data_IF_222018669417
#
_entry.id   IF_222018669417
#
_cell.length_a   1.000
_cell.length_b   1.000
_cell.length_c   1.000
_cell.angle_alpha   90.00
_cell.angle_beta   90.00
_cell.angle_gamma   90.00
#
_symmetry.space_group_name_H-M   'P 1'
#
loop_
_entity.id
_entity.type
_entity.pdbx_description
1 polymer ?
#
# COMPACT_ATOMS: atom_id res chain seq x y z
N UNK A 1 -35.04 -69.44 -23.71
CA UNK A 1 -35.69 -68.92 -22.08
C UNK A 1 -34.31 -68.27 -21.74
N UNK A 2 -34.30 -66.88 -21.45
CA UNK A 2 -33.02 -66.08 -20.60
C UNK A 2 -31.95 -66.80 -20.57
N UNK A 3 -31.45 -65.81 -19.91
CA UNK A 3 -31.32 -64.41 -20.45
C UNK A 3 -29.74 -63.80 -20.37
N UNK A 4 -29.08 -62.98 -21.27
CA UNK A 4 -27.90 -62.28 -20.62
C UNK A 4 -27.88 -61.50 -20.00
N UNK A 5 -26.74 -61.23 -19.51
CA UNK A 5 -26.01 -60.45 -18.04
C UNK A 5 -24.63 -60.05 -18.35
N UNK A 6 -24.20 -59.34 -19.87
CA UNK A 6 -23.31 -58.59 -19.75
C UNK A 6 -22.87 -57.42 -18.67
N UNK A 7 -22.07 -57.87 -17.39
CA UNK A 7 -21.57 -57.02 -16.69
C UNK A 7 -20.66 -55.75 -17.11
N UNK A 8 -21.10 -54.74 -17.72
CA UNK A 8 -20.28 -53.35 -18.09
C UNK A 8 -19.68 -52.57 -17.08
N UNK A 9 -18.70 -53.39 -16.59
CA UNK A 9 -18.12 -52.04 -15.39
C UNK A 9 -17.51 -51.06 -16.17
N UNK A 10 -18.60 -49.90 -16.17
CA UNK A 10 -18.65 -48.77 -16.63
C UNK A 10 -17.32 -47.85 -14.85
N UNK A 11 -16.02 -48.37 -15.22
CA UNK A 11 -15.30 -47.20 -14.60
C UNK A 11 -14.85 -46.18 -14.69
N UNK A 12 -16.14 -45.55 -14.74
CA UNK A 12 -15.98 -43.73 -14.83
C UNK A 12 -14.93 -43.21 -13.46
N UNK A 13 -13.76 -43.28 -13.88
CA UNK A 13 -12.47 -42.61 -13.44
C UNK A 13 -12.58 -41.35 -14.10
N UNK A 14 -13.32 -40.20 -14.16
CA UNK A 14 -13.20 -38.54 -14.37
C UNK A 14 -11.88 -38.46 -13.39
N UNK A 15 -10.72 -38.86 -13.73
CA UNK A 15 -9.74 -38.00 -12.99
C UNK A 15 -9.81 -36.87 -13.80
N UNK A 16 -10.41 -35.84 -12.93
CA UNK A 16 -9.92 -34.40 -13.30
C UNK A 16 -8.35 -34.44 -12.53
N UNK A 17 -7.75 -34.66 -13.76
CA UNK A 17 -6.60 -33.74 -13.77
C UNK A 17 -6.66 -32.53 -13.71
N UNK A 18 -6.48 -32.15 -12.14
CA UNK A 18 -6.54 -30.05 -12.30
C UNK A 18 -5.05 -30.17 -12.81
N UNK A 19 -5.14 -29.82 -13.61
CA UNK A 19 -3.77 -29.15 -14.52
C UNK A 19 -3.64 -28.05 -13.46
N UNK A 20 -2.68 -27.91 -12.69
CA UNK A 20 -2.97 -27.01 -11.55
C UNK A 20 -3.07 -25.58 -12.26
N UNK A 21 -4.09 -25.52 -12.05
CA UNK A 21 -5.18 -23.94 -12.66
C UNK A 21 -4.23 -22.58 -12.37
N UNK A 22 -2.82 -22.28 -12.93
CA UNK A 22 -2.42 -21.36 -12.71
C UNK A 22 -2.85 -19.99 -12.19
N UNK A 23 -2.54 -19.84 -10.66
CA UNK A 23 -3.42 -19.19 -9.68
C UNK A 23 -2.95 -17.64 -10.61
N UNK A 24 -3.94 -16.16 -10.23
CA UNK A 24 -4.03 -15.14 -10.41
C UNK A 24 -3.17 -14.46 -9.03
N UNK A 25 -2.75 -13.54 -9.55
CA UNK A 25 -2.06 -12.45 -8.70
C UNK A 25 -2.76 -11.18 -8.53
N UNK A 26 -3.13 -10.60 -6.95
CA UNK A 26 -3.59 -9.62 -6.48
C UNK A 26 -2.24 -8.92 -5.42
N UNK A 27 -1.20 -8.30 -6.06
CA UNK A 27 -0.30 -7.57 -4.94
C UNK A 27 -0.73 -6.31 -4.75
N UNK A 28 -1.01 -6.26 -3.25
CA UNK A 28 -1.60 -5.00 -3.16
C UNK A 28 -0.17 -4.71 -2.40
N UNK A 29 0.15 -2.88 -2.70
CA UNK A 29 0.90 -2.25 -2.54
C UNK A 29 1.10 -0.77 -1.49
N UNK A 30 1.12 -0.62 -0.46
CA UNK A 30 0.81 0.83 0.02
C UNK A 30 2.68 1.55 0.20
N UNK A 31 2.21 2.78 0.29
CA UNK A 31 3.17 3.36 0.72
C UNK A 31 3.54 4.19 1.80
N UNK A 32 4.47 4.24 2.69
CA UNK A 32 5.05 4.53 4.04
C UNK A 32 3.88 3.92 5.06
N UNK A 33 3.62 2.38 4.96
CA UNK A 33 2.85 1.87 5.79
C UNK A 33 3.49 1.24 6.68
N UNK A 34 3.77 1.58 8.09
CA UNK A 34 4.64 1.16 8.90
C UNK A 34 3.61 -0.18 9.46
N UNK A 35 4.16 -1.41 9.91
CA UNK A 35 3.82 -2.49 10.11
C UNK A 35 3.35 -2.25 11.49
N UNK A 36 3.56 -1.67 12.26
CA UNK A 36 3.16 -1.23 13.52
C UNK A 36 1.97 -0.55 13.34
N UNK A 37 1.78 -0.24 12.03
CA UNK A 37 0.00 0.39 12.20
C UNK A 37 -0.99 -0.76 11.75
N UNK A 38 -0.15 -1.98 11.73
CA UNK A 38 -1.58 -3.04 11.20
C UNK A 38 -1.29 -4.05 12.42
N UNK A 39 -3.21 -4.05 12.52
CA UNK A 39 -3.01 -5.15 13.41
C UNK A 39 -2.80 -6.36 13.61
N UNK A 40 -3.06 -6.60 12.92
CA UNK A 40 -2.14 -8.13 12.69
C UNK A 40 -0.35 -8.39 13.51
N UNK A 41 -0.10 -7.25 13.27
CA UNK A 41 1.40 -7.76 13.45
C UNK A 41 1.37 -7.41 14.88
N UNK A 42 0.16 -6.98 16.09
CA UNK A 42 0.68 -7.06 17.12
C UNK A 42 1.22 -6.13 17.69
N UNK A 43 1.66 -4.77 17.35
CA UNK A 43 2.78 -3.93 17.76
C UNK A 43 1.79 -3.20 19.39
N UNK A 44 2.89 -2.49 19.73
CA UNK A 44 2.35 -1.35 20.47
C UNK A 44 1.14 -0.28 20.31
N UNK A 45 0.89 -0.02 18.50
CA UNK A 45 -0.49 0.63 18.21
C UNK A 45 -1.47 -0.33 18.11
N UNK A 46 -1.65 -1.33 18.48
CA UNK A 46 -2.97 -2.45 18.06
C UNK A 46 -4.27 -2.12 18.37
N UNK A 47 -4.52 -1.69 19.48
CA UNK A 47 -5.80 -1.20 20.15
C UNK A 47 -6.54 0.11 19.36
N UNK A 48 -5.44 0.93 18.47
CA UNK A 48 -5.63 2.33 18.17
C UNK A 48 -5.87 2.15 16.76
N UNK A 49 -4.80 0.81 16.03
CA UNK A 49 -5.12 0.90 14.28
C UNK A 49 -5.74 -0.79 13.97
N UNK A 50 -7.01 -0.36 14.60
CA UNK A 50 -7.41 -2.02 13.55
C UNK A 50 -7.53 -1.95 12.31
N UNK A 51 -7.28 -3.16 11.46
CA UNK A 51 -6.95 -3.02 10.36
C UNK A 51 -8.04 -4.77 9.63
N UNK A 52 -9.10 -4.76 10.16
CA UNK A 52 -9.96 -5.73 9.63
C UNK A 52 -9.50 -6.92 8.39
N UNK A 53 -9.63 -5.64 7.33
CA UNK A 53 -9.55 -6.59 6.23
C UNK A 53 -8.32 -7.01 5.77
N UNK A 54 -6.87 -6.05 6.39
CA UNK A 54 -5.98 -6.62 6.40
C UNK A 54 -5.60 -7.70 7.19
N UNK A 55 -5.87 -7.41 8.43
CA UNK A 55 -5.97 -8.90 9.47
C UNK A 55 -6.62 -10.04 8.77
N UNK A 56 -7.49 -9.89 8.27
CA UNK A 56 -8.07 -11.27 7.39
C UNK A 56 -7.05 -11.65 6.56
N UNK A 57 -6.34 -11.24 5.50
CA UNK A 57 -5.28 -11.93 5.09
C UNK A 57 -4.34 -12.65 6.09
N UNK A 58 -4.15 -11.87 7.00
CA UNK A 58 -3.24 -12.75 8.26
C UNK A 58 -3.78 -13.94 8.43
N UNK A 59 -5.17 -13.76 9.02
CA UNK A 59 -5.64 -14.83 9.91
C UNK A 59 -5.89 -16.01 8.08
N UNK A 60 -6.12 -15.73 7.14
CA UNK A 60 -6.39 -16.72 6.32
C UNK A 60 -5.24 -16.64 5.80
N UNK A 61 -4.44 -16.79 5.98
CA UNK A 61 -2.68 -16.50 5.16
C UNK A 61 -1.74 -16.79 5.91
N UNK A 62 -0.55 -16.49 5.45
CA UNK A 62 0.92 -16.42 6.13
C UNK A 62 1.63 -14.86 6.40
N UNK A 63 1.51 -14.27 7.56
CA UNK A 63 1.99 -13.12 7.92
C UNK A 63 3.71 -13.40 8.24
N UNK A 64 4.70 -12.48 7.84
CA UNK A 64 5.86 -12.60 7.58
C UNK A 64 6.58 -11.73 8.51
N UNK A 65 7.23 -12.21 9.75
CA UNK A 65 7.71 -11.05 11.13
C UNK A 65 9.17 -10.71 10.66
N UNK A 66 9.80 -10.93 9.30
CA UNK A 66 11.22 -10.43 8.86
C UNK A 66 11.61 -10.27 7.75
N UNK A 67 10.50 -9.30 7.35
CA UNK A 67 10.42 -8.96 5.84
C UNK A 67 11.68 -7.67 5.95
N UNK A 68 12.45 -7.52 5.19
CA UNK A 68 13.11 -6.19 5.01
C UNK A 68 13.48 -6.07 3.82
N UNK A 69 13.50 -4.05 3.32
CA UNK A 69 13.84 -3.39 1.93
C UNK A 69 15.59 -3.68 2.03
N UNK A 70 15.84 -3.70 0.85
CA UNK A 70 16.81 -3.53 0.04
C UNK A 70 17.80 -2.11 0.01
N UNK A 71 16.33 -0.94 0.36
CA UNK A 71 16.41 0.35 0.35
C UNK A 71 15.59 1.10 0.53
N UNK A 72 15.48 1.41 1.84
CA UNK A 72 14.05 2.40 2.25
C UNK A 72 13.42 3.42 2.13
N UNK A 73 13.15 3.18 0.85
CA UNK A 73 12.59 4.68 0.21
C UNK A 73 12.29 4.38 -1.60
N UNK A 74 10.82 4.86 -1.59
CA UNK A 74 9.59 4.50 -2.78
C UNK A 74 10.34 3.95 -3.83
N UNK A 75 11.02 4.96 -4.66
CA UNK A 75 11.18 4.98 -6.08
C UNK A 75 12.37 3.37 -6.28
N UNK A 76 13.55 3.57 -5.35
CA UNK A 76 14.58 2.56 -5.47
C UNK A 76 13.95 0.86 -4.97
N UNK A 77 12.64 0.65 -3.99
CA UNK A 77 12.33 -0.51 -3.64
C UNK A 77 10.95 -0.48 -4.55
N UNK A 78 10.79 0.05 -5.10
CA UNK A 78 9.85 -0.62 -6.56
C UNK A 78 10.20 -0.45 -7.25
N UNK A 79 11.79 -0.24 -7.47
CA UNK A 79 12.25 -0.86 -9.00
C UNK A 79 12.87 -1.68 -8.29
N UNK A 80 12.91 -2.32 -7.31
CA UNK A 80 13.76 -3.44 -6.61
C UNK A 80 12.41 -5.18 -6.74
N UNK A 81 11.43 -4.56 -6.51
CA UNK A 81 9.98 -5.47 -6.37
C UNK A 81 10.04 -5.73 -7.74
N UNK A 82 9.87 -4.64 -9.13
CA UNK A 82 9.57 -5.21 -10.40
C UNK A 82 11.14 -6.19 -11.02
N UNK A 83 11.79 -5.96 -10.38
CA UNK A 83 13.28 -6.42 -10.80
C UNK A 83 13.65 -7.70 -10.01
N UNK A 84 13.73 -8.03 -8.90
CA UNK A 84 13.94 -8.72 -7.94
C UNK A 84 15.31 -8.39 -8.14
N UNK A 85 16.19 -7.36 -8.18
CA UNK A 85 17.49 -7.05 -7.56
C UNK A 85 17.64 -5.85 -6.76
N UNK A 86 18.94 -5.72 -5.95
CA UNK A 86 19.49 -4.62 -5.33
C UNK A 86 19.32 -3.57 -6.40
N UNK A 87 19.25 -2.74 -5.56
CA UNK A 87 19.42 -0.50 -6.40
C UNK A 87 20.61 -0.85 -7.08
N UNK A 88 21.83 -1.12 -6.94
CA UNK A 88 23.31 -1.08 -7.48
C UNK A 88 22.84 -1.96 -8.80
N UNK A 89 22.37 -3.48 -8.99
CA UNK A 89 22.34 -3.91 -9.77
C UNK A 89 20.76 -3.50 -10.90
N UNK A 90 19.84 -2.94 -10.64
CA UNK A 90 18.65 -2.31 -11.28
C UNK A 90 18.82 -0.85 -11.84
N UNK A 91 19.64 -0.13 -11.12
CA UNK A 91 19.92 1.41 -11.43
C UNK A 91 19.20 2.22 -10.75
N UNK A 92 18.51 2.05 -9.94
CA UNK A 92 17.36 2.73 -9.39
C UNK A 92 17.77 3.76 -8.05
N UNK A 93 18.85 4.22 -7.70
CA UNK A 93 19.37 4.24 -6.19
C UNK A 93 18.92 5.36 -5.67
N UNK A 94 18.44 6.51 -5.86
CA UNK A 94 17.57 7.37 -5.57
C UNK A 94 16.14 8.18 -6.19
N UNK A 95 14.90 8.61 -5.27
CA UNK A 95 13.73 9.39 -5.96
C UNK A 95 14.43 10.16 -6.88
N UNK A 96 13.98 10.10 -7.98
CA UNK A 96 14.08 10.72 -9.16
C UNK A 96 15.17 10.46 -10.13
N UNK A 97 15.76 9.30 -10.03
CA UNK A 97 16.25 8.43 -11.02
C UNK A 97 15.29 8.29 -12.14
N UNK A 98 15.61 7.97 -13.45
CA UNK A 98 14.89 7.29 -14.48
C UNK A 98 15.14 5.30 -14.64
N UNK A 99 14.00 4.89 -13.95
CA UNK A 99 14.03 3.71 -14.31
C UNK A 99 14.46 3.24 -15.91
N UNK A 100 15.30 2.63 -15.77
CA UNK A 100 14.95 1.99 -17.11
C UNK A 100 14.44 0.45 -17.47
N UNK A 101 12.93 1.16 -18.13
CA UNK A 101 11.60 0.11 -18.24
C UNK A 101 12.50 -0.98 -19.40
N UNK A 102 13.55 -0.80 -20.16
CA UNK A 102 13.65 -1.84 -20.97
C UNK A 102 14.63 -3.35 -20.29
N UNK A 103 15.00 -3.16 -19.17
CA UNK A 103 15.52 -4.33 -18.19
C UNK A 103 14.65 -5.15 -17.80
N UNK A 104 14.75 -6.86 -18.02
CA UNK A 104 13.63 -7.67 -17.26
C UNK A 104 13.04 -7.15 -16.06
N UNK A 105 11.81 -7.64 -15.65
CA UNK A 105 10.83 -7.27 -14.99
C UNK A 105 9.74 -8.67 -14.75
N UNK A 106 9.48 -8.49 -13.63
CA UNK A 106 8.50 -9.98 -13.17
C UNK A 106 7.28 -9.21 -14.31
N UNK A 107 6.46 -8.76 -14.50
CA UNK A 107 5.28 -8.61 -15.35
C UNK A 107 5.48 -8.99 -16.29
N UNK A 108 6.80 -8.69 -16.88
CA UNK A 108 7.29 -9.09 -18.56
C UNK A 108 7.33 -10.16 -18.42
N UNK A 109 7.52 -11.08 -17.16
CA UNK A 109 8.10 -12.72 -17.82
C UNK A 109 5.93 -13.37 -17.52
N UNK A 110 5.87 -13.11 -16.50
CA UNK A 110 4.14 -13.45 -16.31
C UNK A 110 3.56 -12.79 -17.65
N UNK A 111 3.77 -11.93 -18.44
CA UNK A 111 2.79 -11.51 -19.51
C UNK A 111 3.15 -12.41 -20.78
N UNK A 112 4.44 -12.85 -20.85
CA UNK A 112 5.24 -14.11 -21.48
C UNK A 112 5.07 -15.09 -21.19
N UNK A 113 4.65 -15.44 -20.04
CA UNK A 113 3.54 -16.85 -19.94
C UNK A 113 2.68 -16.76 -19.81
N UNK A 114 2.19 -15.58 -20.64
CA UNK A 114 0.16 -15.46 -20.59
C UNK A 114 -0.47 -15.36 -19.72
N UNK A 115 -0.18 -14.54 -18.79
CA UNK A 115 -0.98 -13.55 -17.97
C UNK A 115 -1.74 -12.21 -18.74
N UNK A 116 -2.54 -12.20 -18.05
CA UNK A 116 -3.45 -10.78 -18.28
C UNK A 116 -2.58 -9.74 -17.15
N UNK A 117 -1.55 -8.63 -17.52
CA UNK A 117 -1.42 -7.73 -16.62
C UNK A 117 -1.79 -6.17 -16.25
N UNK A 118 -1.63 -6.25 -15.26
CA UNK A 118 -2.08 -4.30 -15.12
C UNK A 118 -1.41 -3.89 -13.67
N UNK A 119 -1.02 -2.87 -14.17
CA UNK A 119 -0.85 -1.62 -12.72
C UNK A 119 -1.85 -0.49 -12.29
N UNK A 120 -1.99 0.04 -11.53
CA UNK A 120 -3.13 0.82 -11.17
C UNK A 120 -2.37 1.77 -9.77
N UNK A 121 -2.57 2.98 -9.95
CA UNK A 121 -2.10 3.91 -8.60
C UNK A 121 -0.79 3.99 -8.66
N UNK A 122 0.51 4.24 -6.92
CA UNK A 122 1.50 4.88 -7.62
C UNK A 122 2.32 4.32 -8.38
N UNK A 123 3.18 4.65 -9.48
CA UNK A 123 4.68 4.03 -9.93
C UNK A 123 5.78 4.52 -9.64
N UNK A 124 5.95 5.95 -9.32
CA UNK A 124 6.98 6.14 -8.71
C UNK A 124 8.75 6.01 -9.34
N UNK A 125 8.47 5.91 -10.74
CA UNK A 125 9.72 5.04 -10.98
C UNK A 125 10.01 5.92 -12.72
N UNK A 126 9.41 6.96 -12.66
CA UNK A 126 9.43 8.31 -14.01
C UNK A 126 8.32 7.96 -14.78
N UNK A 127 8.56 8.75 -15.35
CA UNK A 127 7.29 9.90 -16.27
C UNK A 127 7.71 9.66 -17.49
N UNK A 128 9.67 9.23 -17.94
CA UNK A 128 9.95 8.85 -19.44
C UNK A 128 9.21 8.38 -20.35
N UNK A 129 8.55 7.06 -19.49
CA UNK A 129 8.14 5.95 -20.51
C UNK A 129 7.15 5.14 -19.43
N UNK A 130 5.37 5.10 -20.34
CA UNK A 130 4.92 3.90 -19.80
C UNK A 130 5.66 2.72 -19.17
N UNK A 131 4.82 2.00 -18.02
CA UNK A 131 5.15 0.98 -17.15
C UNK A 131 5.33 0.29 -18.12
N UNK A 132 6.33 -0.70 -18.20
CA UNK A 132 6.54 -1.29 -19.17
C UNK A 132 6.08 -3.22 -18.88
N UNK A 133 5.57 -4.25 -19.05
CA UNK A 133 5.25 -5.43 -18.97
C UNK A 133 4.28 -5.79 -18.38
N UNK A 134 3.12 -4.66 -18.59
CA UNK A 134 1.92 -4.70 -18.50
C UNK A 134 1.22 -4.60 -19.56
N UNK A 135 -0.34 -5.09 -19.74
CA UNK A 135 -1.18 -5.08 -20.85
C UNK A 135 -1.92 -3.93 -20.01
N UNK A 136 -2.45 -3.30 -19.45
CA UNK A 136 -3.23 -2.01 -18.42
C UNK A 136 -2.41 -1.34 -17.74
N UNK A 137 -2.08 0.63 -17.67
CA UNK A 137 -1.65 0.94 -16.80
C UNK A 137 -2.17 2.75 -16.72
N UNK A 138 -2.67 2.19 -15.50
CA UNK A 138 -3.09 4.14 -14.98
C UNK A 138 -2.54 4.53 -13.89
N UNK A 139 -1.59 5.37 -13.87
CA UNK A 139 -0.67 5.65 -12.80
C UNK A 139 -0.24 6.60 -12.49
N UNK A 140 0.02 7.13 -11.13
CA UNK A 140 0.03 8.63 -10.88
C UNK A 140 1.08 9.45 -11.03
N UNK A 141 1.15 10.57 -11.59
CA UNK A 141 1.90 11.55 -11.81
C UNK A 141 2.93 12.07 -10.58
N UNK A 142 4.37 11.69 -10.34
CA UNK A 142 5.40 11.97 -9.35
C UNK A 142 4.62 10.97 -8.26
N UNK A 143 4.46 11.50 -7.25
CA UNK A 143 4.11 11.03 -6.00
C UNK A 143 2.36 10.75 -5.53
N UNK A 144 1.82 11.43 -6.50
CA UNK A 144 0.24 11.48 -6.82
C UNK A 144 -0.56 12.51 -5.35
N UNK A 145 -1.46 13.51 -5.73
CA UNK A 145 -2.17 13.80 -4.83
C UNK A 145 -3.54 12.72 -3.69
N UNK A 146 -3.80 13.31 -2.54
CA UNK A 146 -4.52 12.56 -1.73
C UNK A 146 -5.89 12.35 -2.56
N UNK A 147 -6.29 13.92 -3.17
CA UNK A 147 -7.39 14.22 -3.96
C UNK A 147 -7.09 15.07 -5.15
N UNK A 148 -8.35 14.19 -6.28
CA UNK A 148 -8.71 14.64 -7.46
C UNK A 148 -7.29 14.55 -8.37
N UNK A 149 -6.88 12.96 -8.06
CA UNK A 149 -5.36 12.75 -9.16
C UNK A 149 -5.49 13.27 -10.36
N UNK A 150 -4.43 13.95 -10.73
CA UNK A 150 -4.19 13.69 -12.14
C UNK A 150 -3.46 11.92 -12.21
N UNK A 151 -3.58 11.28 -13.96
CA UNK A 151 -2.88 10.14 -13.62
C UNK A 151 -2.63 9.81 -15.25
N UNK A 152 -1.68 9.06 -15.13
CA UNK A 152 -0.99 9.03 -16.72
C UNK A 152 -1.79 7.48 -17.59
N UNK A 153 -2.04 6.95 -18.59
CA UNK A 153 -3.21 5.90 -18.64
C UNK A 153 -2.08 5.26 -19.86
N UNK A 154 -1.79 3.84 -19.60
CA UNK A 154 -1.26 3.21 -21.38
C UNK A 154 -2.87 2.05 -21.42
N UNK A 155 -3.94 2.15 -22.23
CA UNK A 155 -4.92 1.05 -22.32
C UNK A 155 -4.47 0.25 -23.00
N UNK A 156 -3.71 0.29 -24.21
CA UNK A 156 -3.40 -1.41 -25.02
C UNK A 156 -1.89 -1.69 -24.81
N UNK A 157 -1.03 -1.16 -23.80
CA UNK A 157 -0.08 -1.64 -23.04
C UNK A 157 1.73 -1.64 -24.16
N UNK A 158 0.99 -0.54 -25.31
CA UNK A 158 2.23 -0.19 -26.01
C UNK A 158 3.54 0.18 -25.56
N UNK A 159 3.14 0.73 -23.99
CA UNK A 159 4.39 0.92 -23.38
C UNK A 159 4.63 2.68 -23.74
N UNK A 160 3.45 3.27 -24.16
CA UNK A 160 3.71 4.73 -24.15
C UNK A 160 2.30 5.57 -23.73
N UNK A 161 2.44 6.44 -23.26
CA UNK A 161 1.50 7.06 -22.56
C UNK A 161 0.38 7.71 -23.72
N UNK A 162 -0.97 7.31 -23.53
CA UNK A 162 -2.41 7.56 -24.36
C UNK A 162 -2.12 9.28 -23.74
N UNK A 163 -2.25 9.52 -22.62
CA UNK A 163 -2.40 10.71 -22.39
C UNK A 163 -2.96 10.98 -20.55
N UNK A 164 -2.85 12.45 -19.90
CA UNK A 164 -2.95 12.62 -18.43
C UNK A 164 -4.93 12.29 -19.02
N UNK A 165 -4.90 11.79 -17.62
CA UNK A 165 -6.62 11.83 -17.23
C UNK A 165 -6.73 12.84 -16.13
N UNK A 166 -7.23 13.40 -15.42
CA UNK A 166 -7.97 14.05 -14.08
C UNK A 166 -8.85 13.28 -13.71
N UNK A 167 -8.79 12.85 -12.83
CA UNK A 167 -10.17 12.39 -11.60
C UNK A 167 -10.35 13.44 -10.12
N UNK A 168 -11.47 13.25 -10.12
CA UNK A 168 -12.12 13.62 -8.96
C UNK A 168 -12.66 12.83 -7.92
N UNK A 169 -12.51 12.76 -6.91
CA UNK A 169 -12.66 11.94 -5.48
C UNK A 169 -11.47 12.31 -4.72
N UNK A 170 -11.27 10.80 -3.78
CA UNK A 170 -10.46 10.44 -3.17
C UNK A 170 -9.17 9.31 -3.75
N UNK A 171 -8.01 9.73 -3.74
CA UNK A 171 -7.05 9.05 -4.94
C UNK A 171 -6.86 7.34 -4.44
N UNK A 172 -7.55 7.28 -2.89
CA UNK A 172 -7.54 5.50 -2.59
C UNK A 172 -8.48 4.75 -3.14
N UNK A 173 -9.64 5.60 -3.02
CA UNK A 173 -10.89 5.36 -3.48
C UNK A 173 -11.20 5.14 -5.14
N UNK A 174 -10.02 6.03 -5.81
CA UNK A 174 -10.08 5.82 -7.34
C UNK A 174 -9.16 5.25 -7.66
N UNK A 175 -8.28 4.73 -7.21
CA UNK A 175 -7.32 3.65 -6.97
C UNK A 175 -7.68 2.47 -7.13
N UNK A 176 -8.62 2.21 -6.52
CA UNK A 176 -9.68 0.86 -6.22
C UNK A 176 -10.73 0.58 -7.18
N UNK A 177 -11.49 1.36 -7.36
CA UNK A 177 -12.50 1.91 -8.77
C UNK A 177 -11.69 1.23 -10.27
N UNK A 178 -10.44 2.18 -10.32
CA UNK A 178 -10.32 1.96 -11.49
C UNK A 178 -9.41 0.44 -11.77
N UNK A 179 -9.35 -0.04 -10.62
CA UNK A 179 -8.54 -1.40 -10.66
C UNK A 179 -9.65 -2.75 -10.73
N UNK A 180 -10.93 -2.15 -9.87
CA UNK A 180 -12.29 -3.26 -9.68
C UNK A 180 -12.68 -2.45 -11.37
N UNK A 181 -12.69 -1.47 -12.11
CA UNK A 181 -13.24 -1.39 -13.35
C UNK A 181 -12.30 -2.45 -14.34
N UNK A 182 -10.81 -2.32 -14.12
CA UNK A 182 -10.11 -3.31 -15.06
C UNK A 182 -10.34 -4.74 -14.76
N UNK A 183 -10.56 -5.14 -13.40
CA UNK A 183 -10.65 -6.44 -13.45
C UNK A 183 -12.45 -7.38 -13.83
N UNK A 184 -13.42 -6.37 -13.54
CA UNK A 184 -14.81 -6.51 -14.08
C UNK A 184 -14.53 -6.53 -15.49
N UNK A 185 -14.44 -5.38 -16.32
CA UNK A 185 -14.70 -4.69 -17.77
C UNK A 185 -13.41 -5.12 -18.61
N UNK A 186 -12.07 -5.14 -18.57
CA UNK A 186 -10.86 -4.74 -19.79
C UNK A 186 -10.13 -6.44 -19.23
N UNK A 187 -10.09 -6.92 -18.58
CA UNK A 187 -8.91 -8.17 -18.68
C UNK A 187 -9.34 -9.40 -19.65
N UNK A 188 -8.94 -9.61 -20.01
CA UNK A 188 -9.30 -11.24 -20.62
C UNK A 188 -9.34 -12.57 -19.72
N UNK A 189 -10.79 -12.46 -19.64
CA UNK A 189 -11.41 -13.63 -18.22
C UNK A 189 -10.77 -14.82 -19.27
N UNK A 190 -10.40 -15.60 -20.01
CA UNK A 190 -9.40 -16.60 -20.25
C UNK A 190 -8.56 -16.57 -19.63
N UNK A 191 -7.67 -16.17 -19.07
CA UNK A 191 -6.43 -15.93 -18.53
C UNK A 191 -6.32 -15.37 -17.35
N UNK A 192 -5.30 -15.93 -16.98
CA UNK A 192 -5.07 -15.99 -15.49
C UNK A 192 -4.59 -14.59 -15.50
N UNK A 193 -4.88 -13.48 -14.25
CA UNK A 193 -4.05 -12.24 -14.25
C UNK A 193 -3.06 -11.88 -13.50
N UNK A 194 -2.35 -11.16 -13.09
CA UNK A 194 -1.51 -10.20 -12.34
C UNK A 194 -1.82 -8.53 -12.22
N UNK A 195 -2.26 -8.06 -10.84
CA UNK A 195 -2.72 -6.58 -10.72
C UNK A 195 -1.30 -6.34 -9.90
N UNK A 196 -0.79 -5.41 -9.85
CA UNK A 196 -0.36 -4.54 -8.75
C UNK A 196 -1.07 -3.26 -8.55
N UNK A 197 -1.80 -3.49 -7.47
CA UNK A 197 -2.56 -2.56 -6.53
C UNK A 197 -2.23 -1.62 -6.18
N UNK A 198 -2.01 -0.69 -6.38
CA UNK A 198 -0.64 0.20 -5.06
C UNK A 198 -0.83 1.68 -5.18
N UNK A 199 -1.47 1.73 -3.49
CA UNK A 199 -1.82 3.01 -3.21
C UNK A 199 -0.94 4.16 -2.83
N UNK A 200 -1.05 5.14 -3.15
CA UNK A 200 -0.42 6.23 -2.41
C UNK A 200 -0.52 6.40 -0.57
N UNK A 201 -1.54 5.64 0.02
CA UNK A 201 -1.58 5.92 1.03
C UNK A 201 -0.74 5.01 1.45
N UNK A 202 -0.11 5.17 3.34
CA UNK A 202 -0.58 6.58 4.08
C UNK A 202 0.77 7.61 3.83
N UNK A 203 1.32 8.09 2.58
CA UNK A 203 2.73 8.11 2.36
C UNK A 203 2.59 10.08 2.76
N UNK A 204 3.39 10.26 3.71
CA UNK A 204 3.43 12.07 3.71
C UNK A 204 2.34 13.24 2.74
N UNK A 205 1.43 13.72 2.61
CA UNK A 205 1.40 14.61 3.96
C UNK A 205 -0.01 14.49 4.40
N UNK A 206 -0.32 12.77 4.75
CA UNK A 206 -1.25 12.07 5.47
C UNK A 206 -2.60 13.11 5.47
N UNK A 207 -3.15 13.03 4.47
CA UNK A 207 -4.51 13.61 4.21
C UNK A 207 -5.62 12.87 4.10
N UNK A 208 -6.50 12.58 5.13
CA UNK A 208 -7.61 11.62 5.53
C UNK A 208 -8.34 11.49 4.38
N UNK A 209 -9.06 10.32 3.65
CA UNK A 209 -10.35 10.47 2.95
C UNK A 209 -11.78 10.98 3.91
N UNK A 210 -12.55 12.00 3.50
CA UNK A 210 -13.73 12.92 4.04
C UNK A 210 -14.46 12.36 4.61
N UNK A 211 -14.79 10.66 5.21
CA UNK A 211 -15.57 9.88 5.95
C UNK A 211 -14.28 10.22 7.29
N UNK A 212 -13.06 10.24 7.41
CA UNK A 212 -12.48 9.88 8.08
C UNK A 212 -11.56 11.04 9.06
N UNK A 213 -12.13 12.32 8.52
CA UNK A 213 -11.95 13.42 9.13
C UNK A 213 -11.87 13.61 10.68
N UNK A 214 -12.53 13.32 11.49
CA UNK A 214 -12.89 13.36 12.82
C UNK A 214 -12.83 11.83 13.14
N UNK A 215 -12.08 10.45 12.63
CA UNK A 215 -12.16 9.52 13.21
C UNK A 215 -10.81 9.79 14.59
N UNK A 216 -10.66 8.84 15.67
CA UNK A 216 -10.11 9.61 16.48
C UNK A 216 -10.06 10.94 17.15
N UNK A 217 -10.80 11.75 17.07
CA UNK A 217 -10.44 13.52 17.68
C UNK A 217 -11.04 12.79 19.07
N UNK A 218 -11.11 12.19 19.65
CA UNK A 218 -11.39 12.16 21.22
C UNK A 218 -10.47 10.74 21.67
N UNK A 219 -9.99 10.15 20.72
CA UNK A 219 -8.83 9.09 21.29
C UNK A 219 -7.59 9.91 21.85
N UNK A 220 -6.84 9.93 22.54
CA UNK A 220 -5.47 10.04 22.97
C UNK A 220 -4.75 8.59 22.89
N UNK A 221 -3.64 8.66 21.69
CA UNK A 221 -2.80 7.71 20.96
C UNK A 221 -1.54 7.61 22.09
N UNK A 222 -1.49 6.68 21.87
CA UNK A 222 -0.30 5.98 23.44
C UNK A 222 1.06 6.72 22.42
N UNK A 223 2.14 6.87 23.27
CA UNK A 223 3.52 7.55 22.88
C UNK A 223 4.46 6.60 22.70
N UNK A 224 5.57 6.68 22.06
CA UNK A 224 6.35 5.71 21.73
C UNK A 224 7.64 6.25 22.63
N UNK A 225 8.51 5.07 23.77
CA UNK A 225 9.36 5.81 24.51
C UNK A 225 10.31 6.61 24.82
N UNK A 226 10.79 6.62 23.43
CA UNK A 226 11.63 7.48 22.20
C UNK A 226 11.29 8.70 21.45
N UNK A 227 9.80 8.97 22.20
CA UNK A 227 9.64 10.02 21.20
C UNK A 227 10.56 11.73 21.90
N UNK A 228 10.72 11.16 22.51
CA UNK A 228 12.15 12.69 23.44
C UNK A 228 13.39 11.99 23.29
N UNK A 229 13.76 11.00 22.85
CA UNK A 229 14.86 10.67 22.37
C UNK A 229 16.05 11.13 22.18
N UNK A 230 17.17 11.59 23.04
CA UNK A 230 17.86 12.32 22.86
C UNK A 230 19.48 12.04 22.55
N UNK A 231 19.53 10.58 21.96
CA UNK A 231 20.36 9.99 20.60
C UNK A 231 21.76 9.75 21.50
N UNK A 232 21.81 9.69 23.06
CA UNK A 232 22.94 9.15 24.08
C UNK A 232 23.14 7.76 23.20
N UNK A 233 24.48 7.59 22.54
CA UNK A 233 24.89 6.17 22.28
C UNK A 233 24.75 6.09 20.80
N UNK A 234 23.69 7.09 19.61
CA UNK A 234 23.64 7.17 18.76
C UNK A 234 24.90 7.78 18.12
N UNK A 235 25.24 7.75 16.33
CA UNK A 235 26.19 8.21 15.90
C UNK A 235 25.59 9.73 15.45
N UNK A 236 26.29 9.93 14.58
CA UNK A 236 25.99 11.90 14.08
C UNK A 236 25.11 11.52 13.20
N UNK A 237 24.82 10.97 12.41
CA UNK A 237 23.60 10.65 11.57
C UNK A 237 22.26 10.74 12.30
N UNK A 238 22.11 10.28 13.46
CA UNK A 238 20.80 10.71 14.05
C UNK A 238 20.42 12.14 15.01
N UNK A 239 21.70 12.47 14.89
CA UNK A 239 21.77 13.88 15.17
C UNK A 239 21.69 15.02 14.29
N UNK A 240 21.72 14.56 12.95
CA UNK A 240 22.39 15.30 11.94
C UNK A 240 21.06 15.48 10.76
N UNK A 241 19.86 14.65 10.89
CA UNK A 241 18.74 14.20 9.92
C UNK A 241 17.76 15.45 10.20
N UNK A 242 17.18 15.22 9.11
CA UNK A 242 16.10 16.70 9.19
C UNK A 242 14.76 15.63 8.90
N UNK A 243 13.92 14.99 10.12
CA UNK A 243 12.73 14.08 10.19
C UNK A 243 12.10 13.91 11.58
N UNK A 244 12.27 15.27 12.03
CA UNK A 244 11.79 14.93 13.65
C UNK A 244 10.06 16.00 13.78
N UNK A 245 9.51 14.91 14.93
CA UNK A 245 8.15 15.44 14.46
C UNK A 245 8.68 17.19 15.27
N UNK A 246 9.73 17.25 16.32
CA UNK A 246 9.43 18.73 17.08
C UNK A 246 10.20 20.01 15.89
N UNK A 247 10.73 19.60 14.83
CA UNK A 247 10.98 20.81 13.99
C UNK A 247 10.88 20.16 12.40
N UNK A 248 11.04 19.58 12.05
CA UNK A 248 10.67 19.04 10.49
C UNK A 248 9.98 18.79 10.06
N UNK A 249 8.50 19.44 10.55
CA UNK A 249 7.10 18.99 10.43
C UNK A 249 6.22 20.54 10.07
N UNK A 250 5.77 19.98 8.99
CA UNK A 250 5.09 21.46 8.34
C UNK A 250 4.06 21.60 8.34
N UNK A 251 3.51 22.99 8.06
CA UNK A 251 1.72 23.34 8.20
C UNK A 251 0.99 22.44 7.47
N UNK A 252 1.55 21.76 6.74
CA UNK A 252 1.00 21.04 5.59
C UNK A 252 0.24 19.48 6.16
N UNK A 253 2.06 19.10 6.94
CA UNK A 253 1.77 17.90 7.85
C UNK A 253 0.76 17.65 8.99
N UNK A 254 0.53 19.12 9.63
CA UNK A 254 -0.31 19.57 10.73
C UNK A 254 -1.64 19.69 9.97
N UNK A 255 -2.29 19.65 8.87
CA UNK A 255 -3.46 20.09 8.45
C UNK A 255 -4.16 21.73 8.94
N UNK A 256 -3.01 22.31 8.97
CA UNK A 256 -3.01 24.06 9.24
C UNK A 256 -3.46 24.64 8.29
N UNK A 257 -2.87 24.17 7.12
CA UNK A 257 -3.15 24.66 5.84
C UNK A 257 -4.38 23.29 5.05
N UNK A 258 -5.05 23.49 4.34
CA UNK A 258 -5.48 22.61 3.59
C UNK A 258 -5.05 22.45 2.34
N UNK A 259 -5.18 21.40 1.81
CA UNK A 259 -4.69 20.99 0.31
C UNK A 259 -5.42 21.96 -0.70
N UNK A 260 -4.54 21.96 -1.77
CA UNK A 260 -4.50 23.46 -3.00
C UNK A 260 -5.64 23.21 -3.66
N UNK A 261 -5.81 21.68 -3.90
CA UNK A 261 -6.50 20.85 -5.22
C UNK A 261 -7.91 20.48 -4.68
N UNK A 262 -8.39 20.78 -3.46
CA UNK A 262 -9.69 20.72 -3.63
C UNK A 262 -10.66 21.21 -4.16
N UNK A 263 -12.28 20.21 -4.75
CA UNK A 263 -13.20 20.96 -5.07
C UNK A 263 -13.80 22.19 -3.60
N UNK A 264 -15.05 22.84 -4.18
CA UNK A 264 -15.41 23.63 -3.23
C UNK A 264 -15.85 23.03 -2.47
N UNK A 265 -16.62 21.86 -2.51
CA UNK A 265 -17.17 20.73 -1.64
C UNK A 265 -16.48 20.16 -0.71
N UNK A 266 -15.62 19.47 -1.39
CA UNK A 266 -14.50 18.82 -0.03
C UNK A 266 -13.80 19.85 -0.08
N UNK A 267 -13.28 21.38 0.17
CA UNK A 267 -13.03 22.03 1.08
C UNK A 267 -14.11 22.78 1.80
N UNK A 268 -15.50 22.77 1.75
CA UNK A 268 -15.90 22.61 2.56
C UNK A 268 -16.47 21.84 3.80
N UNK A 269 -15.80 20.54 3.52
CA UNK A 269 -15.94 19.63 4.27
C UNK A 269 -14.68 19.29 5.41
N UNK A 270 -13.72 19.48 4.75
CA UNK A 270 -12.54 19.52 5.44
C UNK A 270 -12.06 21.19 6.22
N UNK A 271 -12.54 21.84 6.00
CA UNK A 271 -12.59 22.89 6.56
C UNK A 271 -13.30 22.82 8.22
N UNK A 272 -14.79 22.26 7.56
CA UNK A 272 -15.93 21.85 9.00
C UNK A 272 -15.09 20.84 9.87
N UNK A 273 -14.20 20.28 9.41
CA UNK A 273 -13.35 19.13 9.98
C UNK A 273 -11.80 19.71 11.09
N UNK A 274 -11.46 20.42 10.27
CA UNK A 274 -10.36 21.26 10.78
C UNK A 274 -9.83 22.11 11.90
N UNK A 275 -10.88 23.80 10.65
CA UNK A 275 -11.14 24.59 11.91
C UNK A 275 -10.76 24.91 12.98
N UNK A 276 -11.71 24.06 13.58
CA UNK A 276 -12.17 24.40 14.91
C UNK A 276 -10.53 23.40 15.68
N UNK A 277 -10.28 22.63 15.37
CA UNK A 277 -9.29 22.17 15.90
C UNK A 277 -7.80 22.73 15.49
N UNK A 278 -8.02 23.49 14.44
CA UNK A 278 -6.70 24.59 14.45
C UNK A 278 -6.98 25.73 15.29
N UNK A 279 -8.09 26.48 15.51
CA UNK A 279 -8.30 27.34 15.96
C UNK A 279 -8.05 27.22 17.28
N UNK A 280 -8.95 25.76 18.09
CA UNK A 280 -7.94 25.57 19.69
C UNK A 280 -6.31 25.39 19.71
N UNK A 281 -5.96 24.52 18.68
CA UNK A 281 -4.56 24.80 18.88
C UNK A 281 -3.70 26.04 19.06
N UNK A 282 -4.17 27.07 17.86
CA UNK A 282 -3.67 28.45 17.88
C UNK A 282 -4.00 28.92 19.41
N UNK A 283 -5.03 28.71 20.31
CA UNK A 283 -5.31 29.14 21.25
C UNK A 283 -4.74 28.83 22.59
N UNK A 284 -3.88 27.43 22.67
CA UNK A 284 -3.53 26.99 23.37
C UNK A 284 -1.98 27.18 23.75
N UNK A 285 -1.43 27.77 22.43
CA UNK A 285 -0.17 28.65 22.80
C UNK A 285 0.86 27.43 22.61
N UNK A 286 1.04 26.49 22.80
CA UNK A 286 1.81 25.34 23.16
C UNK A 286 3.03 25.27 22.98
N UNK A 287 4.38 25.41 23.53
CA UNK A 287 5.60 25.14 23.68
C UNK A 287 6.52 24.06 24.14
N UNK A 288 7.59 23.66 23.95
CA UNK A 288 8.15 22.69 24.62
C UNK A 288 7.65 21.33 24.26
N UNK A 289 7.92 20.72 25.20
CA UNK A 289 7.18 19.02 24.73
C UNK A 289 5.70 18.98 24.43
N UNK A 290 4.90 20.04 25.30
CA UNK A 290 3.24 20.06 24.90
C UNK A 290 3.33 20.14 23.51
N UNK A 291 4.01 20.98 22.75
CA UNK A 291 3.63 20.87 21.64
C UNK A 291 4.29 20.16 20.63
N UNK A 292 5.58 19.38 20.63
CA UNK A 292 5.84 17.75 20.28
C UNK A 292 4.78 16.94 20.12
N UNK A 293 3.99 16.83 21.51
CA UNK A 293 3.31 15.81 21.78
C UNK A 293 1.46 16.41 21.12
N UNK A 294 1.29 17.65 20.61
CA UNK A 294 0.41 18.21 20.07
C UNK A 294 0.94 17.58 18.37
N UNK A 295 1.58 18.08 17.94
CA UNK A 295 1.99 17.66 16.55
C UNK A 295 2.05 16.25 16.40
N UNK A 296 2.81 15.05 17.45
CA UNK A 296 2.42 13.72 17.50
C UNK A 296 1.23 13.32 17.47
N UNK A 297 0.48 13.92 18.35
CA UNK A 297 -1.08 13.08 18.53
C UNK A 297 -1.91 13.57 16.85
N UNK A 298 -1.65 15.06 16.62
CA UNK A 298 -1.97 15.38 15.06
C UNK A 298 -1.56 14.68 14.03
N UNK A 299 -0.13 14.13 13.39
CA UNK A 299 0.36 13.46 12.43
C UNK A 299 -0.23 12.01 12.78
N UNK A 300 -0.30 11.27 14.00
CA UNK A 300 -0.42 9.61 13.71
C UNK A 300 -2.07 10.07 13.82
N UNK A 301 -2.73 10.25 14.11
CA UNK A 301 -4.13 10.63 14.08
C UNK A 301 -4.46 10.34 12.59
N UNK A 302 -3.75 11.29 12.08
CA UNK A 302 -3.89 11.39 10.49
C UNK A 302 -3.47 10.47 9.47
N UNK A 303 -2.52 9.72 9.76
CA UNK A 303 -1.61 8.69 9.41
C UNK A 303 -2.19 7.65 9.30
N UNK A 304 -2.76 7.23 10.89
CA UNK A 304 -4.21 6.17 10.47
C UNK A 304 -5.43 6.28 10.14
N UNK A 305 -6.06 7.48 9.97
CA UNK A 305 -6.94 7.71 9.59
C UNK A 305 -6.61 7.84 7.92
N UNK A 306 -5.62 7.74 6.79
CA UNK A 306 -5.64 7.12 5.68
C UNK A 306 -5.30 5.51 5.94
N UNK A 307 -4.91 5.22 6.84
CA UNK A 307 -4.71 3.66 6.67
C UNK A 307 -6.31 3.08 6.80
N UNK A 308 -6.76 3.26 7.54
CA UNK A 308 -8.51 3.28 7.41
C UNK A 308 -9.25 2.76 6.13
N UNK A 309 -8.94 4.03 5.47
CA UNK A 309 -9.22 4.29 3.94
C UNK A 309 -8.65 3.29 2.95
N UNK A 310 -7.38 3.14 3.04
CA UNK A 310 -6.45 1.43 2.38
C UNK A 310 -7.44 -0.01 3.32
N UNK A 311 -7.49 -0.01 4.02
CA UNK A 311 -8.21 -1.18 4.52
C UNK A 311 -9.64 -1.44 4.23
N UNK A 312 -10.40 -0.21 4.14
CA UNK A 312 -12.04 -0.72 3.42
C UNK A 312 -12.01 -0.79 2.03
N UNK A 313 -10.32 -0.28 0.99
CA UNK A 313 -10.65 -0.66 -0.07
C UNK A 313 -9.75 -1.76 -0.78
N UNK A 314 -9.16 -2.36 0.07
CA UNK A 314 -9.02 -3.89 0.64
C UNK A 314 -9.82 -4.29 0.48
N UNK A 315 -11.17 -4.29 1.81
CA UNK A 315 -12.18 -5.42 1.44
C UNK A 315 -12.75 -5.14 0.24
N UNK A 316 -13.18 -4.19 -0.15
CA UNK A 316 -13.49 -4.14 -1.60
C UNK A 316 -13.19 -4.91 -2.53
N UNK A 317 -11.63 -4.93 -2.70
CA UNK A 317 -11.57 -5.91 -3.43
C UNK A 317 -11.61 -7.68 -3.22
N UNK A 318 -11.55 -7.51 -2.30
CA UNK A 318 -11.65 -8.67 -1.80
C UNK A 318 -12.92 -9.49 -1.67
N UNK A 319 -13.96 -8.49 -1.20
CA UNK A 319 -14.98 -8.96 -1.75
C UNK A 319 -15.46 -9.07 -3.28
N UNK A 320 -14.94 -8.49 -3.80
CA UNK A 320 -14.86 -8.79 -5.51
C UNK A 320 -14.69 -9.87 -5.92
N UNK A 321 -13.44 -10.79 -5.64
CA UNK A 321 -13.01 -11.56 -5.35
C UNK A 321 -13.68 -12.95 -5.19
N UNK A 322 -14.32 -12.87 -3.90
CA UNK A 322 -15.75 -13.56 -3.61
C UNK A 322 -16.36 -14.06 -4.72
N UNK A 323 -16.92 -12.49 -4.74
CA UNK A 323 -18.28 -12.09 -5.22
C UNK A 323 -18.21 -12.44 -6.93
N UNK A 324 -16.90 -13.20 -7.46
CA UNK A 324 -16.63 -13.64 -8.63
C UNK A 324 -16.00 -15.12 -8.73
N UNK A 325 -15.80 -15.61 -7.50
CA UNK A 325 -15.55 -17.01 -7.35
C UNK A 325 -13.91 -16.70 -7.53
N UNK A 326 -13.62 -16.32 -7.44
CA UNK A 326 -12.29 -15.75 -7.93
C UNK A 326 -11.10 -15.96 -7.15
N UNK A 327 -11.56 -15.94 -5.53
CA UNK A 327 -10.99 -15.69 -4.05
C UNK A 327 -10.10 -17.13 -4.13
N UNK A 328 -10.55 -18.45 -4.03
CA UNK A 328 -10.12 -19.73 -4.15
C UNK A 328 -8.94 -19.71 -5.16
N UNK A 329 -8.49 -19.14 -6.08
CA UNK A 329 -7.74 -19.08 -6.88
C UNK A 329 -6.80 -18.04 -7.66
N UNK A 330 -6.64 -17.32 -6.25
CA UNK A 330 -5.96 -15.71 -6.26
C UNK A 330 -4.99 -15.50 -5.24
N UNK A 331 -3.91 -15.49 -5.38
CA UNK A 331 -2.94 -15.28 -4.32
C UNK A 331 -3.14 -13.81 -4.29
N UNK A 332 -2.96 -13.57 -2.94
CA UNK A 332 -3.21 -12.14 -2.30
C UNK A 332 -1.73 -11.77 -1.75
N UNK A 333 -0.67 -10.67 -1.66
CA UNK A 333 -0.21 -10.75 -1.39
C UNK A 333 -0.30 -8.80 -0.72
N UNK A 334 0.02 -9.05 0.30
CA UNK A 334 0.20 -7.42 0.91
C UNK A 334 1.21 -6.92 1.39
N UNK A 335 1.92 -5.92 1.15
CA UNK A 335 3.08 -5.38 1.51
C UNK A 335 3.20 -3.33 0.93
N UNK A 336 4.41 -3.27 1.57
CA UNK A 336 4.72 -1.34 1.81
C UNK A 336 6.11 -1.60 1.24
N UNK A 337 6.02 -0.15 0.29
CA UNK A 337 7.58 -0.37 -0.26
C UNK A 337 8.70 0.15 0.89
N UNK A 338 8.74 0.53 2.09
CA UNK A 338 9.33 0.26 3.05
C UNK A 338 8.18 0.44 4.55
N UNK A 339 8.89 0.00 6.04
CA UNK A 339 7.93 0.38 7.12
C UNK A 339 8.60 2.19 7.16
N UNK A 340 7.86 2.44 8.77
CA UNK A 340 7.89 4.26 9.03
C UNK A 340 7.85 4.32 10.56
N UNK A 341 9.06 5.36 10.64
CA UNK A 341 8.55 5.91 11.88
C UNK A 341 7.50 6.26 12.43
N UNK A 342 6.58 6.00 13.49
CA UNK A 342 5.23 6.48 13.84
C UNK A 342 5.79 7.41 15.08
N UNK A 343 6.97 8.34 15.30
CA UNK A 343 7.42 8.73 16.37
C UNK A 343 8.02 8.54 17.29
N UNK A 344 9.10 6.85 16.99
CA UNK A 344 9.83 6.27 17.64
C UNK A 344 11.10 7.59 17.02
N UNK A 345 11.89 7.63 18.18
CA UNK A 345 13.16 8.66 17.95
C UNK A 345 12.78 9.67 17.85
N UNK A 346 11.82 10.19 17.90
CA UNK A 346 10.42 11.44 17.89
C UNK A 346 10.84 11.64 16.70
N UNK A 347 10.79 10.62 15.98
CA UNK A 347 10.86 11.00 13.55
C UNK A 347 9.57 10.71 13.47
N UNK A 348 9.26 11.27 11.86
CA UNK A 348 8.58 10.33 11.20
C UNK A 348 9.34 9.89 9.63
N UNK A 349 8.88 9.82 8.79
CA UNK A 349 9.65 9.52 7.40
C UNK A 349 10.32 7.66 7.48
N UNK A 350 11.08 7.43 6.94
CA UNK A 350 11.95 6.50 6.29
C UNK A 350 13.74 6.49 6.27
N UNK A 351 14.04 5.59 5.48
CA UNK A 351 15.62 6.03 5.05
C UNK A 351 16.47 5.03 5.79
N UNK A 352 16.48 5.57 7.24
CA UNK A 352 17.66 4.86 7.61
C UNK A 352 17.56 2.97 8.13
N UNK A 353 18.63 2.29 8.70
CA UNK A 353 18.52 0.94 8.88
C UNK A 353 18.10 0.46 10.04
N UNK A 354 17.31 1.35 10.43
CA UNK A 354 16.58 1.09 12.10
C UNK A 354 15.16 0.36 11.69
N UNK A 355 14.67 -0.74 13.00
CA UNK A 355 14.07 -1.61 12.34
C UNK A 355 12.55 -1.07 11.80
N UNK A 356 12.35 -0.29 12.28
CA UNK A 356 10.99 0.91 11.82
C UNK A 356 10.44 1.39 10.44
N UNK A 357 11.71 1.45 9.69
CA UNK A 357 11.94 2.09 8.53
C UNK A 357 12.63 1.14 7.34
N UNK A 358 13.29 -0.21 8.16
CA UNK A 358 13.55 -1.51 7.36
C UNK A 358 13.03 -2.23 6.98
N UNK A 359 12.04 -2.85 8.42
CA UNK A 359 11.21 -3.53 8.27
C UNK A 359 10.30 -3.54 7.63
N UNK A 360 9.56 -4.12 6.75
CA UNK A 360 8.37 -4.07 5.84
C UNK A 360 7.50 -4.90 6.54
N UNK A 361 5.75 -4.16 6.44
CA UNK A 361 4.90 -5.47 6.50
C UNK A 361 4.71 -6.42 5.02
N UNK A 362 4.62 -7.66 5.47
CA UNK A 362 3.95 -8.61 3.90
C UNK A 362 3.16 -9.72 5.03
N UNK A 363 2.28 -9.82 3.67
CA UNK A 363 1.56 -11.00 4.42
C UNK A 363 1.01 -11.82 2.85
N UNK A 364 0.81 -12.82 2.87
CA UNK A 364 0.21 -14.00 1.93
C UNK A 364 -0.51 -14.80 1.92
N UNK A 365 -1.44 -14.25 1.15
CA UNK A 365 -2.68 -15.31 1.23
C UNK A 365 -2.56 -16.69 0.21
N UNK A 366 -2.26 -17.47 -0.06
CA UNK A 366 -2.14 -18.31 -1.00
C UNK A 366 -2.92 -19.59 -0.73
N UNK A 367 -4.58 -19.83 -0.76
CA UNK A 367 -5.21 -20.63 -0.82
C UNK A 367 -4.80 -22.71 -0.97
N UNK A 368 -4.60 -23.24 -0.15
CA UNK A 368 -3.87 -24.53 -0.55
C UNK A 368 -2.63 -24.57 -0.30
N UNK A 369 -2.09 -23.37 0.10
CA UNK A 369 -0.20 -23.85 -0.36
C UNK A 369 0.17 -22.70 1.55
N UNK A 370 -0.21 -22.03 1.69
CA UNK A 370 -0.41 -20.93 2.70
C UNK A 370 -1.12 -21.56 4.03
N UNK A 371 -0.09 -22.17 5.35
CA UNK A 371 -0.91 -22.52 6.60
C UNK A 371 -1.64 -21.09 7.01
N UNK A 372 -2.98 -21.03 7.10
CA UNK A 372 -3.96 -19.97 7.56
C UNK A 372 -3.23 -19.70 9.11
N UNK A 373 -3.36 -18.13 9.13
CA UNK A 373 -2.81 -18.13 10.37
C UNK A 373 -1.32 -18.29 10.90
N UNK A 374 -0.39 -18.57 10.67
CA UNK A 374 0.75 -19.20 10.67
C UNK A 374 2.03 -18.09 10.03
N UNK A 375 2.86 -17.69 11.15
CA UNK A 375 3.67 -16.92 11.10
C UNK A 375 5.27 -17.32 10.74
N UNK A 376 5.42 -16.76 9.35
CA UNK A 376 7.24 -16.70 9.44
C UNK A 376 8.07 -16.16 9.75
N UNK A 377 9.34 -16.32 10.35
CA UNK A 377 10.10 -16.03 10.94
C UNK A 377 11.46 -15.98 10.29
N UNK A 378 11.65 -16.36 8.99
CA UNK A 378 12.67 -16.45 8.38
C UNK A 378 12.79 -15.34 7.22
N UNK A 379 14.28 -14.48 7.73
CA UNK A 379 14.71 -13.49 6.73
C UNK A 379 14.28 -13.38 5.79
N UNK A 380 13.33 -12.50 5.18
CA UNK A 380 12.73 -11.92 3.51
C UNK A 380 13.16 -11.13 3.13
#
# INVERSE_FOLDING_TARGET
MRLLISLILSLGATSSVFAANRPNVLFIFTDDHAYQAIGAYDSWLKEHSPTPNIDSLARDGMLFEQCYVTNSICGPMRAAIQTGKYSHANGFLVNGNKFDGTQQTFPKLLRKAGYTTAVVGKWHLGEHMAPQGYDYSEVLIGQGPYYNPPMLKDADGDGKHDGRINHVGYTTDIITDLALEWMQNKRDKTKPFMLMFQHKAPHRNWQPAPKYLNKYDDVTLPEPDTLFDDYRGRTLAAHQQDMTIAETMTKGDLKLTAPGNLTPEQRKIWNSAYDPKNAAFAKANLQGEDLVRWKYQRYLKDYLRCIASVDDNIGRMLAYLKEEGLDENTIVIYCSDQGFYLGEHGWFDKRWIYEESLRTPMIVRWPGVTEPGSRNKDIV
#
